data_IF_935018850930
#
_entry.id   IF_935018850930
#
_cell.length_a   1.000
_cell.length_b   1.000
_cell.length_c   1.000
_cell.angle_alpha   90.00
_cell.angle_beta   90.00
_cell.angle_gamma   90.00
#
_symmetry.space_group_name_H-M   'P 1'
#
loop_
_entity.id
_entity.type
_entity.pdbx_description
1 polymer ?
#
# COMPACT_ATOMS: atom_id res chain seq x y z
N UNK A 1 -17.85 -50.80 -51.35
CA UNK A 1 -17.40 -51.23 -50.41
C UNK A 1 -16.16 -51.20 -49.50
N UNK A 2 -15.20 -49.86 -49.71
CA UNK A 2 -13.96 -50.00 -49.08
C UNK A 2 -13.30 -48.49 -48.39
N UNK A 3 -14.24 -47.76 -48.59
CA UNK A 3 -13.93 -46.23 -48.06
C UNK A 3 -14.51 -46.43 -46.63
N UNK A 4 -15.47 -47.10 -45.90
CA UNK A 4 -15.31 -46.96 -45.04
C UNK A 4 -14.64 -47.48 -43.22
N UNK A 5 -13.24 -48.33 -43.60
CA UNK A 5 -12.32 -48.83 -43.24
C UNK A 5 -11.07 -47.76 -42.93
N UNK A 6 -11.10 -47.08 -43.90
CA UNK A 6 -9.97 -45.98 -43.82
C UNK A 6 -10.51 -44.69 -43.34
N UNK A 7 -12.09 -44.53 -42.60
CA UNK A 7 -12.41 -43.32 -41.94
C UNK A 7 -12.16 -43.45 -40.47
N UNK A 8 -12.08 -45.27 -40.37
CA UNK A 8 -12.61 -45.61 -38.82
C UNK A 8 -10.66 -45.62 -38.63
N UNK A 9 -9.76 -45.59 -39.17
CA UNK A 9 -8.78 -46.05 -38.54
C UNK A 9 -8.53 -44.87 -38.44
N UNK A 10 -8.63 -43.53 -39.06
CA UNK A 10 -7.55 -41.79 -39.28
C UNK A 10 -8.45 -41.63 -37.75
N UNK A 11 -10.06 -42.04 -37.54
CA UNK A 11 -11.05 -41.85 -35.97
C UNK A 11 -10.05 -42.18 -34.87
N UNK A 12 -9.59 -43.48 -34.99
CA UNK A 12 -8.68 -44.11 -33.54
C UNK A 12 -7.36 -43.02 -33.67
N UNK A 13 -6.53 -42.90 -34.68
CA UNK A 13 -5.25 -42.33 -34.53
C UNK A 13 -5.54 -40.47 -33.66
N UNK A 14 -6.69 -40.20 -34.14
CA UNK A 14 -7.14 -38.45 -33.42
C UNK A 14 -7.03 -38.88 -31.95
N UNK A 15 -7.16 -40.15 -31.27
CA UNK A 15 -7.70 -39.77 -30.06
C UNK A 15 -6.34 -40.00 -29.41
N UNK A 16 -5.34 -40.32 -29.27
CA UNK A 16 -3.96 -39.88 -29.08
C UNK A 16 -3.23 -38.81 -29.38
N UNK A 17 -4.21 -37.65 -28.57
CA UNK A 17 -3.48 -36.81 -27.92
C UNK A 17 -2.48 -37.03 -26.93
N UNK A 18 -1.05 -36.84 -26.95
CA UNK A 18 -0.39 -36.55 -25.31
C UNK A 18 -1.06 -35.46 -24.76
N UNK A 19 -1.52 -36.57 -23.50
CA UNK A 19 -1.78 -36.09 -22.27
C UNK A 19 -0.55 -35.03 -21.45
N UNK A 20 -0.49 -34.18 -21.99
CA UNK A 20 0.91 -33.78 -21.56
C UNK A 20 0.18 -32.90 -19.61
N UNK A 21 0.33 -33.85 -18.90
CA UNK A 21 -0.24 -33.64 -17.83
C UNK A 21 0.86 -32.49 -17.86
N UNK A 22 -0.46 -31.74 -17.53
CA UNK A 22 0.02 -30.14 -16.56
C UNK A 22 0.27 -30.53 -15.01
N UNK A 23 1.75 -30.49 -15.07
CA UNK A 23 2.50 -30.36 -13.81
C UNK A 23 2.14 -29.33 -12.91
N UNK A 24 0.88 -29.16 -12.45
CA UNK A 24 0.81 -28.61 -11.17
C UNK A 24 1.98 -28.32 -10.77
N UNK A 25 2.44 -27.50 -10.00
CA UNK A 25 3.61 -27.69 -9.25
C UNK A 25 2.88 -27.99 -8.37
N UNK A 26 3.27 -29.10 -7.68
CA UNK A 26 2.83 -29.55 -6.32
C UNK A 26 3.80 -28.81 -5.01
N UNK A 27 3.05 -27.83 -4.51
CA UNK A 27 3.88 -27.53 -3.30
C UNK A 27 3.94 -28.20 -2.56
N UNK A 28 5.82 -28.53 -2.49
CA UNK A 28 6.13 -29.07 -1.80
C UNK A 28 6.03 -29.38 -0.28
N UNK A 29 4.60 -30.01 0.25
CA UNK A 29 4.32 -29.96 1.75
C UNK A 29 5.96 -30.24 3.46
N UNK A 30 5.93 -29.27 3.26
CA UNK A 30 7.29 -29.71 4.64
C UNK A 30 6.39 -29.76 5.83
N UNK A 31 7.25 -31.43 5.97
CA UNK A 31 6.77 -32.03 7.32
C UNK A 31 7.21 -30.64 8.52
N UNK A 32 6.54 -30.36 9.23
CA UNK A 32 7.00 -29.64 10.72
C UNK A 32 7.66 -30.74 11.61
N UNK A 33 7.33 -31.08 11.87
CA UNK A 33 7.84 -32.73 12.70
C UNK A 33 8.92 -32.94 12.42
N UNK A 34 9.42 -32.91 11.12
CA UNK A 34 10.52 -33.67 10.64
C UNK A 34 11.43 -32.85 9.66
N UNK A 35 12.09 -32.24 10.66
CA UNK A 35 13.07 -31.01 10.12
C UNK A 35 14.15 -31.72 9.33
N UNK A 36 14.35 -31.36 7.91
CA UNK A 36 15.53 -31.97 6.56
C UNK A 36 16.55 -31.20 6.66
N UNK A 37 17.73 -31.65 6.12
CA UNK A 37 18.78 -30.74 6.03
C UNK A 37 18.79 -31.09 3.87
N UNK A 38 18.81 -29.43 3.67
CA UNK A 38 19.20 -29.64 2.39
C UNK A 38 20.10 -28.97 1.86
N UNK A 39 21.10 -28.91 0.69
CA UNK A 39 21.74 -28.13 0.42
C UNK A 39 21.16 -27.29 -0.80
N UNK A 40 21.31 -25.71 -0.75
CA UNK A 40 20.80 -25.01 -1.56
C UNK A 40 21.50 -25.10 -2.83
N UNK A 41 20.24 -25.27 -4.02
CA UNK A 41 20.73 -25.56 -5.25
C UNK A 41 20.66 -24.48 -5.95
N UNK A 42 19.59 -23.65 -5.41
CA UNK A 42 19.37 -22.21 -6.18
C UNK A 42 18.10 -21.22 -5.62
N UNK A 43 18.22 -19.98 -5.87
CA UNK A 43 17.02 -19.33 -4.98
C UNK A 43 16.29 -18.53 -6.60
N UNK A 44 15.41 -18.55 -6.98
CA UNK A 44 14.26 -18.21 -7.72
C UNK A 44 13.34 -17.05 -7.03
N UNK A 45 13.47 -15.67 -7.30
CA UNK A 45 12.88 -14.46 -7.21
C UNK A 45 11.63 -13.98 -7.86
N UNK A 46 10.68 -13.90 -7.60
CA UNK A 46 9.14 -13.34 -8.04
C UNK A 46 8.64 -12.69 -7.43
N UNK A 47 7.84 -11.41 -8.20
CA UNK A 47 7.21 -10.06 -7.45
C UNK A 47 7.94 -8.82 -7.73
N UNK A 48 9.46 -9.15 -8.03
CA UNK A 48 9.84 -7.68 -7.72
C UNK A 48 9.60 -6.28 -9.41
N UNK A 49 9.40 -5.67 -9.42
CA UNK A 49 9.49 -4.81 -10.41
C UNK A 49 11.00 -3.59 -10.14
N UNK A 50 11.45 -2.93 -9.06
CA UNK A 50 12.29 -2.11 -9.20
C UNK A 50 13.31 -2.45 -8.67
N UNK A 51 13.35 -3.41 -7.59
CA UNK A 51 13.84 -4.29 -6.59
C UNK A 51 14.85 -5.23 -7.29
N UNK A 52 16.18 -5.56 -7.83
CA UNK A 52 17.15 -6.55 -8.46
C UNK A 52 16.81 -7.80 -7.89
N UNK A 53 16.12 -8.94 -8.27
CA UNK A 53 16.33 -10.15 -7.86
C UNK A 53 18.00 -10.81 -6.85
N UNK A 54 18.92 -9.97 -7.55
CA UNK A 54 19.99 -10.27 -7.00
C UNK A 54 20.14 -9.40 -5.92
N UNK A 55 19.35 -8.64 -5.47
CA UNK A 55 19.77 -8.35 -4.20
C UNK A 55 18.67 -8.51 -2.96
N UNK A 56 17.68 -9.19 -3.45
CA UNK A 56 16.75 -10.12 -2.80
C UNK A 56 17.45 -11.28 -1.96
N UNK A 57 18.06 -11.59 -3.00
CA UNK A 57 18.85 -13.08 -2.45
C UNK A 57 20.16 -12.55 -1.68
N UNK A 58 20.69 -11.70 -1.69
CA UNK A 58 21.94 -11.30 -1.16
C UNK A 58 21.36 -11.02 0.42
N UNK A 59 20.28 -10.22 0.77
CA UNK A 59 19.44 -9.69 1.86
C UNK A 59 19.22 -11.10 2.42
N UNK A 60 18.51 -11.76 1.63
CA UNK A 60 18.19 -13.17 1.99
C UNK A 60 19.29 -14.10 2.98
N UNK A 61 20.33 -13.63 2.54
CA UNK A 61 21.36 -15.22 2.89
C UNK A 61 21.94 -16.09 2.30
N UNK A 62 20.16 -16.48 1.58
CA UNK A 62 20.49 -17.87 1.00
C UNK A 62 21.66 -17.66 -0.41
N UNK A 63 22.85 -19.18 -0.29
CA UNK A 63 23.40 -18.77 -1.30
C UNK A 63 23.73 -20.36 -1.84
N UNK A 64 23.60 -20.91 -2.90
CA UNK A 64 23.73 -21.86 -3.21
C UNK A 64 25.00 -22.68 -2.91
N UNK A 65 25.02 -23.74 -2.71
CA UNK A 65 25.65 -24.54 -1.72
C UNK A 65 25.95 -24.53 -0.28
N UNK A 66 25.67 -23.72 0.30
CA UNK A 66 24.84 -23.76 1.64
C UNK A 66 23.69 -25.22 2.00
N UNK A 67 24.23 -25.55 3.04
CA UNK A 67 23.57 -26.70 4.23
C UNK A 67 22.48 -25.67 4.67
N UNK A 68 21.23 -25.98 4.58
CA UNK A 68 19.53 -25.56 5.49
C UNK A 68 19.11 -26.54 5.78
N UNK A 69 18.49 -26.36 7.13
CA UNK A 69 17.60 -27.17 7.47
C UNK A 69 15.68 -26.25 7.46
N UNK A 70 15.19 -27.35 6.79
CA UNK A 70 13.88 -26.70 6.42
C UNK A 70 12.82 -28.15 7.36
N UNK A 71 11.91 -27.67 8.46
CA UNK A 71 11.51 -25.99 8.70
C UNK A 71 12.94 -25.69 10.04
N UNK A 72 13.28 -24.23 10.17
CA UNK A 72 14.45 -23.89 10.80
C UNK A 72 13.56 -22.70 11.51
N UNK A 73 14.25 -22.19 12.45
CA UNK A 73 14.16 -20.90 12.59
C UNK A 73 15.04 -19.90 11.83
N UNK A 74 15.74 -20.53 11.38
CA UNK A 74 16.49 -19.67 10.21
C UNK A 74 15.64 -19.32 9.16
N UNK A 75 15.03 -20.21 8.64
CA UNK A 75 14.14 -19.81 7.40
C UNK A 75 12.89 -18.43 8.23
N UNK A 76 12.79 -18.97 9.21
CA UNK A 76 11.90 -17.07 9.67
C UNK A 76 12.86 -16.20 9.67
N UNK A 77 13.86 -16.31 9.71
CA UNK A 77 14.95 -15.14 10.08
C UNK A 77 15.12 -14.54 8.47
N UNK A 78 15.21 -15.37 7.42
CA UNK A 78 14.84 -15.00 6.08
C UNK A 78 14.34 -14.03 5.87
N UNK A 79 13.00 -14.09 5.97
CA UNK A 79 11.74 -13.56 5.88
C UNK A 79 11.87 -12.49 6.83
N UNK A 80 11.81 -11.96 8.15
CA UNK A 80 12.09 -11.20 8.67
C UNK A 80 13.50 -9.97 8.42
N UNK A 81 14.76 -10.38 8.02
CA UNK A 81 15.47 -10.26 7.28
C UNK A 81 15.30 -8.83 6.19
N UNK A 82 14.10 -9.32 4.93
CA UNK A 82 13.60 -9.05 3.82
C UNK A 82 12.24 -8.21 4.30
N UNK A 83 11.13 -8.25 5.58
CA UNK A 83 10.43 -7.75 5.94
C UNK A 83 11.26 -6.23 7.02
N UNK A 84 11.98 -6.75 7.69
CA UNK A 84 12.88 -5.33 8.04
C UNK A 84 13.44 -4.59 7.02
N UNK A 85 13.35 -4.43 5.52
CA UNK A 85 13.99 -3.62 4.67
C UNK A 85 13.01 -2.48 4.27
N UNK A 86 11.42 -2.78 4.80
CA UNK A 86 10.46 -2.32 4.87
C UNK A 86 10.14 -1.76 2.95
N UNK A 87 10.59 -2.55 2.18
CA UNK A 87 10.55 -2.32 0.41
C UNK A 87 9.30 -3.10 0.16
N UNK A 88 9.01 -4.27 1.10
CA UNK A 88 8.01 -4.88 0.65
C UNK A 88 6.65 -5.18 1.75
N UNK A 89 5.35 -5.10 0.92
CA UNK A 89 4.21 -5.09 1.45
C UNK A 89 4.02 -6.56 2.02
N UNK A 90 4.26 -7.80 1.31
CA UNK A 90 4.73 -9.65 1.47
C UNK A 90 5.64 -9.87 0.92
N UNK A 91 6.49 -10.72 1.94
CA UNK A 91 7.33 -11.72 1.66
C UNK A 91 7.14 -13.10 1.81
N UNK A 92 7.35 -14.07 1.24
CA UNK A 92 6.75 -15.85 1.32
C UNK A 92 8.01 -16.19 0.83
N UNK A 93 8.30 -17.52 1.49
CA UNK A 93 9.79 -18.14 1.53
C UNK A 93 8.89 -19.53 1.14
N UNK A 94 9.40 -20.77 0.05
CA UNK A 94 8.88 -21.63 -0.09
C UNK A 94 10.01 -21.81 -0.97
N UNK A 95 9.72 -24.16 -0.99
CA UNK A 95 10.82 -24.90 -1.70
C UNK A 95 9.99 -24.71 -3.03
N UNK A 96 10.32 -24.55 -4.53
CA UNK A 96 9.94 -24.31 -5.30
C UNK A 96 10.26 -26.43 -5.70
N UNK A 97 11.38 -26.75 -5.60
CA UNK A 97 11.55 -28.12 -6.25
C UNK A 97 12.27 -28.98 -5.29
N UNK A 98 12.72 -30.02 -5.29
CA UNK A 98 13.98 -30.86 -4.29
C UNK A 98 14.19 -31.48 -5.78
N UNK A 99 15.80 -31.48 -6.18
CA UNK A 99 16.36 -32.47 -7.15
C UNK A 99 15.96 -34.18 -6.69
N UNK A 100 16.35 -35.01 -7.59
CA UNK A 100 16.17 -36.16 -7.51
C UNK A 100 16.99 -36.76 -6.34
N UNK A 101 17.97 -36.42 -5.82
CA UNK A 101 19.24 -36.80 -4.87
C UNK A 101 18.36 -36.70 -3.47
N UNK A 102 17.57 -36.21 -3.40
CA UNK A 102 16.52 -35.30 -2.33
C UNK A 102 17.12 -34.75 -1.21
N UNK A 103 18.70 -34.45 -1.50
CA UNK A 103 19.61 -33.85 -0.62
C UNK A 103 19.15 -31.96 -1.02
N UNK A 104 19.16 -31.71 -2.12
CA UNK A 104 19.39 -30.38 -2.88
C UNK A 104 17.94 -30.08 -3.17
N UNK A 105 17.56 -28.76 -2.59
CA UNK A 105 16.24 -28.08 -2.96
C UNK A 105 16.49 -26.62 -3.60
N UNK A 106 15.40 -26.25 -4.34
CA UNK A 106 15.83 -24.74 -4.84
C UNK A 106 14.59 -24.22 -4.40
N UNK A 107 15.18 -23.05 -3.63
CA UNK A 107 14.04 -21.80 -2.95
C UNK A 107 13.47 -21.46 -3.86
N UNK A 108 11.92 -20.31 -3.73
CA UNK A 108 11.30 -19.90 -4.09
C UNK A 108 11.19 -18.04 -3.08
N UNK A 109 11.74 -16.96 -3.48
CA UNK A 109 11.32 -15.91 -2.89
C UNK A 109 9.89 -14.99 -3.55
N UNK A 110 9.02 -15.72 -2.80
CA UNK A 110 7.85 -14.01 -3.96
C UNK A 110 7.71 -13.09 -2.85
N UNK A 111 7.40 -11.86 -3.26
CA UNK A 111 7.61 -10.31 -2.74
C UNK A 111 6.34 -9.85 -3.30
N UNK A 112 5.55 -8.94 -2.53
CA UNK A 112 4.82 -8.08 -3.61
C UNK A 112 5.80 -6.79 -2.70
N UNK A 113 5.75 -5.92 -3.61
CA UNK A 113 7.14 -4.51 -3.28
C UNK A 113 5.73 -3.98 -3.26
N UNK A 114 6.37 -2.84 -1.59
CA UNK A 114 5.21 -1.54 -1.55
C UNK A 114 4.65 -0.27 -2.33
N UNK A 115 4.00 -0.40 -2.56
CA UNK A 115 3.03 0.44 -4.21
C UNK A 115 3.92 2.13 -3.81
N UNK A 116 4.49 2.85 -4.98
CA UNK A 116 4.96 3.86 -4.92
C UNK A 116 4.13 5.04 -5.73
N UNK A 117 4.30 6.04 -5.27
CA UNK A 117 3.60 7.47 -5.16
C UNK A 117 3.87 8.22 -6.54
N UNK A 118 3.11 8.09 -7.77
CA UNK A 118 3.48 8.46 -9.14
C UNK A 118 2.75 9.72 -9.34
N UNK A 119 1.52 9.86 -8.76
CA UNK A 119 1.11 11.16 -8.57
C UNK A 119 0.33 11.15 -7.62
N UNK A 120 -0.25 12.50 -6.63
CA UNK A 120 -1.47 12.55 -6.24
C UNK A 120 -2.44 14.14 -6.46
N UNK A 121 -3.79 14.13 -6.22
CA UNK A 121 -4.73 14.81 -7.15
C UNK A 121 -5.54 15.48 -5.28
N UNK A 122 -6.01 16.40 -5.53
CA UNK A 122 -7.16 16.60 -4.74
C UNK A 122 -8.65 17.07 -5.59
N UNK A 123 -9.74 16.88 -4.49
CA UNK A 123 -10.73 16.69 -4.95
C UNK A 123 -11.85 17.45 -3.63
N UNK A 124 -12.53 18.07 -4.21
CA UNK A 124 -13.13 19.16 -2.94
C UNK A 124 -12.18 20.54 -1.92
N UNK A 125 -10.57 20.67 -3.09
CA UNK A 125 -10.33 21.65 -2.28
C UNK A 125 -9.93 22.81 -3.44
N UNK A 126 -10.14 24.00 -3.05
CA UNK A 126 -9.39 25.34 -3.38
C UNK A 126 -8.55 25.17 -4.07
N UNK A 127 -8.29 25.48 -5.35
CA UNK A 127 -6.93 25.64 -6.21
C UNK A 127 -5.81 26.64 -5.55
N UNK A 128 -5.87 27.28 -4.55
CA UNK A 128 -5.27 28.34 -3.58
C UNK A 128 -4.90 27.95 -2.22
N UNK A 129 -5.66 26.63 -2.07
CA UNK A 129 -5.34 25.95 -0.89
C UNK A 129 -4.61 25.00 -1.21
N UNK A 130 -4.35 23.96 -2.43
CA UNK A 130 -4.06 22.47 -3.04
C UNK A 130 -2.26 23.05 -3.15
N UNK A 131 -1.60 23.97 -2.91
CA UNK A 131 -0.13 24.15 -2.96
C UNK A 131 0.27 23.96 -1.60
N UNK A 132 -0.65 24.45 -0.70
CA UNK A 132 -0.44 24.46 1.04
C UNK A 132 -0.57 23.26 1.33
N UNK A 133 -1.18 22.64 1.21
CA UNK A 133 -1.65 21.28 1.47
C UNK A 133 -0.37 20.23 0.92
N UNK A 134 -0.03 20.17 -0.28
CA UNK A 134 0.89 20.02 -0.67
C UNK A 134 2.76 19.75 -0.03
N UNK A 135 2.41 21.62 0.55
CA UNK A 135 3.39 21.44 1.20
C UNK A 135 3.38 20.61 2.38
N UNK A 136 2.49 20.73 3.13
CA UNK A 136 2.02 20.15 4.53
C UNK A 136 2.06 18.50 4.51
N UNK A 137 1.75 18.16 3.35
CA UNK A 137 1.67 16.70 3.24
C UNK A 137 3.21 15.85 3.09
N UNK A 138 4.58 17.04 2.42
CA UNK A 138 5.73 16.34 2.35
C UNK A 138 5.39 15.00 1.51
N UNK A 139 4.92 14.98 0.62
CA UNK A 139 4.49 13.29 -0.20
C UNK A 139 5.26 13.67 -1.55
N UNK A 140 6.41 12.82 -1.58
CA UNK A 140 7.52 12.47 -2.92
C UNK A 140 6.91 11.60 -3.51
N UNK A 141 6.93 12.16 -5.32
CA UNK A 141 7.10 11.57 -6.39
C UNK A 141 8.10 10.41 -5.96
N UNK A 142 7.58 8.86 -6.49
CA UNK A 142 8.46 7.81 -6.23
C UNK A 142 8.25 7.17 -4.59
N UNK A 143 8.37 8.30 -3.57
CA UNK A 143 7.91 7.36 -2.48
C UNK A 143 6.86 6.62 -2.14
N UNK A 144 7.30 5.73 -1.25
CA UNK A 144 6.08 4.55 -0.55
C UNK A 144 5.08 5.30 -0.31
N UNK A 145 3.97 4.71 -0.39
CA UNK A 145 2.43 4.59 0.51
C UNK A 145 1.94 3.38 1.17
N UNK A 146 1.90 3.67 2.21
CA UNK A 146 1.53 2.29 3.27
C UNK A 146 0.18 3.08 3.84
N UNK A 147 -0.77 2.38 4.63
CA UNK A 147 -1.94 2.48 5.11
C UNK A 147 -1.53 3.92 5.90
N UNK A 148 -0.45 3.57 6.95
CA UNK A 148 0.33 4.81 7.59
C UNK A 148 0.34 5.96 7.19
N UNK A 149 0.88 5.87 5.72
CA UNK A 149 1.20 7.11 5.27
C UNK A 149 -0.15 7.78 4.61
N UNK A 150 -1.16 7.18 4.39
CA UNK A 150 -2.45 7.63 4.26
C UNK A 150 -2.93 7.69 5.00
N UNK A 151 -3.06 7.52 6.16
CA UNK A 151 -4.24 7.79 7.47
C UNK A 151 -3.56 8.95 7.53
N UNK A 152 -1.87 9.65 8.08
CA UNK A 152 -0.82 10.76 8.51
C UNK A 152 -1.90 11.59 7.19
N UNK A 153 -1.85 11.58 6.07
CA UNK A 153 -1.61 12.35 4.89
C UNK A 153 -3.40 13.26 5.28
N UNK A 154 -4.63 11.91 5.62
CA UNK A 154 -5.85 12.17 5.59
C UNK A 154 -5.80 12.66 7.07
N UNK A 155 -5.29 12.98 8.35
CA UNK A 155 -5.21 13.89 9.28
C UNK A 155 -4.54 14.69 9.25
N UNK A 156 -3.49 15.05 8.74
CA UNK A 156 -2.98 16.33 8.43
C UNK A 156 -3.98 17.59 7.57
N UNK A 157 -4.19 16.75 6.31
CA UNK A 157 -6.03 17.40 5.84
C UNK A 157 -6.78 17.83 6.55
N UNK A 158 -7.45 17.11 7.36
CA UNK A 158 -8.52 17.11 8.49
C UNK A 158 -8.21 18.25 9.53
N UNK A 159 -6.69 18.06 10.31
CA UNK A 159 -6.00 19.29 11.04
C UNK A 159 -6.11 20.45 9.99
N UNK A 160 -5.67 20.50 8.68
CA UNK A 160 -5.68 22.04 8.13
C UNK A 160 -6.83 22.70 8.40
N UNK A 161 -8.39 21.92 7.63
CA UNK A 161 -10.08 22.31 7.56
C UNK A 161 -10.64 22.73 9.04
N UNK A 162 -10.04 21.93 9.64
CA UNK A 162 -10.14 22.14 11.55
C UNK A 162 -10.04 23.70 12.10
N UNK A 163 -8.98 23.76 11.53
CA UNK A 163 -7.41 25.48 11.81
C UNK A 163 -8.23 26.45 10.75
N UNK A 164 -8.96 26.01 9.89
CA UNK A 164 -10.09 26.61 9.19
C UNK A 164 -11.64 27.48 9.65
N UNK A 165 -11.79 25.91 10.43
CA UNK A 165 -13.29 26.48 11.11
C UNK A 165 -14.22 25.43 10.50
N UNK A 166 -13.66 24.39 9.69
CA UNK A 166 -14.06 23.10 9.25
C UNK A 166 -14.71 22.12 10.44
N UNK A 167 -15.34 21.93 11.12
CA UNK A 167 -15.07 21.02 12.10
C UNK A 167 -15.60 19.90 11.30
N UNK A 168 -16.71 19.64 10.35
CA UNK A 168 -16.63 18.27 10.48
C UNK A 168 -16.79 17.77 8.93
N UNK A 169 -15.08 17.76 8.89
CA UNK A 169 -14.21 17.66 7.64
C UNK A 169 -13.96 15.84 7.38
N UNK A 170 -14.39 15.81 6.39
CA UNK A 170 -14.12 14.24 6.07
C UNK A 170 -12.98 14.22 5.18
N UNK A 171 -11.83 13.28 4.87
CA UNK A 171 -11.04 12.44 3.62
C UNK A 171 -11.46 11.09 3.30
N UNK A 172 -11.72 10.97 2.44
CA UNK A 172 -11.41 9.77 1.20
C UNK A 172 -9.89 9.71 0.67
N UNK A 173 -9.09 8.28 1.12
CA UNK A 173 -8.33 8.19 -0.31
C UNK A 173 -8.31 7.30 -0.95
N UNK A 174 -8.52 7.93 -2.12
CA UNK A 174 -8.68 6.20 -3.18
C UNK A 174 -7.04 6.44 -3.95
N UNK A 175 -6.39 4.91 -4.01
CA UNK A 175 -5.94 4.72 -4.72
C UNK A 175 -5.93 3.44 -6.21
N UNK A 176 -5.49 4.27 -7.45
CA UNK A 176 -5.46 3.70 -8.22
C UNK A 176 -4.07 3.12 -8.79
N UNK A 177 -3.87 2.20 -9.69
CA UNK A 177 -2.57 1.60 -10.33
C UNK A 177 -2.48 2.61 -11.09
N UNK A 178 -0.75 2.82 -11.28
CA UNK A 178 -0.76 3.99 -12.25
C UNK A 178 -0.40 3.07 -13.58
N UNK A 179 -1.28 3.58 -14.87
CA UNK A 179 -1.45 2.94 -16.41
C UNK A 179 0.03 2.81 -16.93
N UNK A 180 0.93 3.61 -17.13
CA UNK A 180 2.21 4.41 -17.26
C UNK A 180 3.28 3.41 -16.59
N UNK A 181 3.36 3.52 -14.90
CA UNK A 181 4.58 3.27 -14.18
C UNK A 181 3.82 2.01 -13.48
N UNK A 182 4.93 1.05 -13.59
CA UNK A 182 4.51 -0.10 -12.87
C UNK A 182 5.09 0.10 -11.50
N UNK A 183 3.93 -1.00 -10.88
CA UNK A 183 4.23 -0.65 -9.01
C UNK A 183 4.25 0.53 -9.15
N UNK A 184 3.04 1.68 -9.68
CA UNK A 184 3.21 3.38 -8.93
C UNK A 184 1.56 3.27 -9.07
N UNK A 185 0.91 4.27 -8.20
CA UNK A 185 -0.10 4.10 -7.88
C UNK A 185 -0.36 5.98 -7.45
N UNK A 186 -1.56 6.09 -7.99
CA UNK A 186 -2.49 7.74 -8.19
C UNK A 186 -2.68 7.43 -7.25
N UNK A 187 -2.69 8.55 -6.52
CA UNK A 187 -3.49 9.29 -4.94
C UNK A 187 -4.42 9.88 -5.29
N UNK A 188 -5.73 9.95 -5.19
CA UNK A 188 -6.48 10.92 -4.87
C UNK A 188 -7.10 11.05 -3.37
N UNK A 189 -7.02 12.57 -2.88
CA UNK A 189 -7.71 12.80 -1.42
C UNK A 189 -8.99 13.25 -1.83
N UNK A 190 -10.00 12.75 -1.44
CA UNK A 190 -11.59 13.58 -1.82
C UNK A 190 -11.75 14.22 0.00
N UNK A 191 -11.58 15.97 -0.35
CA UNK A 191 -12.15 16.16 0.84
C UNK A 191 -13.54 16.83 0.51
N UNK A 192 -14.07 16.44 1.73
CA UNK A 192 -15.29 17.22 2.35
C UNK A 192 -15.45 17.90 3.01
N UNK A 193 -15.37 18.95 3.17
CA UNK A 193 -15.15 20.30 3.87
C UNK A 193 -16.19 20.11 5.13
N UNK A 194 -17.25 19.55 4.41
CA UNK A 194 -18.80 20.41 5.21
C UNK A 194 -18.89 21.36 5.46
N UNK A 195 -19.58 22.41 6.57
CA UNK A 195 -20.08 23.50 6.79
C UNK A 195 -18.85 23.80 7.54
N UNK A 196 -18.76 25.64 7.22
CA UNK A 196 -17.98 26.07 7.95
C UNK A 196 -18.48 26.50 9.75
N UNK A 197 -17.82 26.09 10.78
CA UNK A 197 -19.07 26.73 11.98
C UNK A 197 -18.46 28.19 12.28
N UNK A 198 -19.35 28.93 12.86
CA UNK A 198 -19.16 30.06 12.92
C UNK A 198 -19.67 30.33 14.53
N UNK A 199 -18.79 31.40 15.08
CA UNK A 199 -19.68 31.89 16.43
C UNK A 199 -20.15 32.89 16.00
N UNK A 200 -21.59 32.13 16.65
CA UNK A 200 -23.10 33.03 16.75
C UNK A 200 -23.38 34.10 17.15
N UNK A 201 -23.02 33.88 18.69
CA UNK A 201 -23.07 34.39 19.84
C UNK A 201 -22.09 34.07 21.22
N UNK A 202 -21.62 34.99 21.28
CA UNK A 202 -20.08 35.20 22.78
C UNK A 202 -21.67 35.65 23.90
N UNK A 203 -21.46 35.15 25.04
CA UNK A 203 -22.35 35.85 25.91
C UNK A 203 -21.03 36.15 27.43
N UNK A 204 -20.91 36.90 28.44
CA UNK A 204 -19.71 36.93 29.12
C UNK A 204 -20.69 37.11 30.46
N UNK A 205 -20.44 36.07 31.66
CA UNK A 205 -21.51 36.04 32.90
C UNK A 205 -19.95 36.19 34.13
N UNK A 206 -20.75 37.70 35.15
CA UNK A 206 -19.91 37.74 36.32
C UNK A 206 -18.61 39.11 35.80
N UNK A 207 -19.62 39.51 34.96
CA UNK A 207 -18.47 40.91 34.32
C UNK A 207 -19.06 42.48 34.84
N UNK A 208 -19.46 42.27 36.17
CA UNK A 208 -19.96 43.51 36.82
C UNK A 208 -19.37 44.73 36.88
N UNK A 209 -17.93 44.69 36.45
CA UNK A 209 -17.34 46.22 36.06
C UNK A 209 -16.76 46.13 34.82
N UNK A 210 -17.25 45.11 33.91
CA UNK A 210 -16.73 45.35 32.59
C UNK A 210 -17.61 45.24 31.32
N UNK A 211 -18.07 46.77 30.62
CA UNK A 211 -18.94 46.34 29.92
C UNK A 211 -18.93 44.86 28.47
N UNK A 212 -19.75 44.38 28.34
CA UNK A 212 -19.55 42.95 27.46
C UNK A 212 -19.02 43.68 25.78
N UNK A 213 -19.11 44.36 25.50
CA UNK A 213 -19.29 44.85 24.27
C UNK A 213 -16.96 45.23 24.33
N UNK A 214 -16.40 45.84 25.83
CA UNK A 214 -15.14 45.88 26.08
C UNK A 214 -14.63 44.50 25.95
N UNK A 215 -14.95 43.61 26.71
CA UNK A 215 -14.26 42.04 26.18
C UNK A 215 -14.61 41.53 25.32
N UNK A 216 -15.69 41.51 24.23
CA UNK A 216 -15.71 41.48 22.81
C UNK A 216 -14.75 41.74 22.02
N UNK A 217 -14.67 42.95 22.10
CA UNK A 217 -13.37 43.78 21.60
C UNK A 217 -12.25 43.21 22.13
N UNK A 218 -11.84 42.55 23.14
CA UNK A 218 -10.54 42.57 23.78
C UNK A 218 -9.86 40.50 22.59
N UNK A 219 -10.88 40.36 23.06
CA UNK A 219 -11.10 38.78 22.01
C UNK A 219 -11.11 38.93 20.31
N UNK A 220 -9.47 39.00 20.08
CA UNK A 220 -8.61 39.25 18.82
C UNK A 220 -8.82 38.09 18.02
N UNK A 221 -8.82 36.60 18.10
CA UNK A 221 -9.27 35.65 17.16
C UNK A 221 -10.23 34.82 17.30
N UNK A 222 -11.42 34.88 18.43
CA UNK A 222 -12.79 34.65 18.45
C UNK A 222 -13.49 35.91 17.77
N UNK A 223 -14.34 36.09 17.13
CA UNK A 223 -15.38 37.67 16.86
C UNK A 223 -16.64 36.61 17.00
N UNK A 224 -17.06 37.15 17.64
CA UNK A 224 -18.79 36.83 17.13
C UNK A 224 -19.71 37.16 15.79
N UNK A 225 -20.48 36.38 15.24
CA UNK A 225 -20.96 36.75 13.58
C UNK A 225 -22.02 37.79 13.75
N UNK A 226 -22.01 38.89 14.71
CA UNK A 226 -22.91 40.11 14.26
C UNK A 226 -22.07 40.93 14.59
N UNK A 227 -20.32 41.17 14.93
CA UNK A 227 -19.60 41.73 14.69
C UNK A 227 -19.07 42.18 13.12
N UNK A 228 -19.02 40.58 12.80
CA UNK A 228 -18.11 40.89 11.15
C UNK A 228 -19.29 41.59 9.89
N UNK A 229 -21.07 41.63 10.67
CA UNK A 229 -22.45 41.96 9.49
C UNK A 229 -21.96 43.35 9.78
N UNK A 230 -21.56 44.60 10.80
CA UNK A 230 -21.08 45.78 10.24
C UNK A 230 -20.24 46.09 9.69
N UNK A 231 -19.14 45.46 9.14
CA UNK A 231 -17.90 45.69 8.32
C UNK A 231 -18.25 45.71 7.12
N UNK A 232 -19.58 44.28 6.81
CA UNK A 232 -19.37 43.84 5.01
C UNK A 232 -20.36 44.60 4.38
N UNK A 233 -21.07 45.79 5.14
CA UNK A 233 -22.36 46.62 4.41
C UNK A 233 -21.81 47.79 3.71
N UNK A 234 -20.77 48.01 3.22
CA UNK A 234 -20.35 49.23 2.54
C UNK A 234 -18.96 48.93 1.15
N UNK A 235 -20.04 48.34 0.34
CA UNK A 235 -19.82 48.10 -1.30
C UNK A 235 -20.86 48.29 -2.05
#
# INVERSE_FOLDING_TARGET
MRISRIVYVAFLLMMAAPMWAQQSGADVMVDYNSPKKYIIGGVKVEGTEHVSQQQIIQISGLQEGLEVTVPSDDMSAIVKRLWLQRMFEDVSLSIDSIAPSRDTAFFKIKVIERPRVSRWTFSGVKSGEEKELMERLNLRRGGEFSDYVSKTASDIIKRYYKEKGFLNVDVDVNTKKDSVIRSAIRVQFVVNRGEKVKVKKITFTGNDHVKENKLARSMKKTKDARFISFFSSKK
#
